data_IF_754877753159
#
_entry.id   IF_754877753159
#
_cell.length_a   1.000
_cell.length_b   1.000
_cell.length_c   1.000
_cell.angle_alpha   90.00
_cell.angle_beta   90.00
_cell.angle_gamma   90.00
#
_symmetry.space_group_name_H-M   'P 1'
#
loop_
_entity.id
_entity.type
_entity.pdbx_description
1 polymer ?
#
# COMPACT_ATOMS: atom_id res chain seq x y z
N UNK A 1 12.76 -39.49 5.02
CA UNK A 1 13.48 -38.73 4.34
C UNK A 1 12.50 -37.97 3.25
N UNK A 2 11.34 -38.14 3.57
CA UNK A 2 10.15 -37.65 2.94
C UNK A 2 9.96 -36.03 3.37
N UNK A 3 10.00 -36.07 4.69
CA UNK A 3 9.30 -35.29 5.51
C UNK A 3 10.28 -33.89 5.27
N UNK A 4 11.73 -34.32 5.60
CA UNK A 4 12.59 -33.62 6.23
C UNK A 4 12.62 -32.49 4.43
N UNK A 5 13.09 -33.34 3.39
CA UNK A 5 12.58 -32.52 1.95
C UNK A 5 11.96 -31.18 2.31
N UNK A 6 10.53 -31.89 2.46
CA UNK A 6 9.32 -31.01 2.30
C UNK A 6 9.04 -29.62 3.26
N UNK A 7 9.58 -29.86 4.31
CA UNK A 7 9.71 -29.34 5.32
C UNK A 7 10.88 -27.88 4.89
N UNK A 8 11.93 -28.28 4.16
CA UNK A 8 13.27 -27.71 3.78
C UNK A 8 12.25 -26.86 1.73
N UNK A 9 11.36 -27.51 1.47
CA UNK A 9 10.97 -26.68 0.34
C UNK A 9 9.80 -25.85 0.86
N UNK A 10 9.27 -25.77 1.83
CA UNK A 10 8.07 -24.83 2.52
C UNK A 10 8.87 -23.79 3.19
N UNK A 11 10.31 -23.94 3.63
CA UNK A 11 11.18 -23.16 4.20
C UNK A 11 11.87 -22.27 2.86
N UNK A 12 11.98 -23.01 1.94
CA UNK A 12 12.76 -22.47 1.20
C UNK A 12 11.98 -21.35 0.00
N UNK A 13 10.88 -22.07 0.20
CA UNK A 13 9.67 -20.70 -0.63
C UNK A 13 9.50 -19.84 0.29
N UNK A 14 8.99 -19.59 1.72
CA UNK A 14 9.23 -18.51 2.73
C UNK A 14 10.61 -17.93 2.27
N UNK A 15 11.60 -17.80 2.64
CA UNK A 15 12.95 -17.26 2.61
C UNK A 15 12.95 -16.52 1.27
N UNK A 16 12.68 -17.40 -0.01
CA UNK A 16 12.97 -16.75 -1.30
C UNK A 16 12.27 -15.43 -1.39
N UNK A 17 10.85 -15.82 -0.65
CA UNK A 17 9.67 -14.61 -0.54
C UNK A 17 10.35 -13.82 0.21
N UNK A 18 10.68 -13.58 1.41
CA UNK A 18 11.14 -13.05 2.10
C UNK A 18 12.02 -12.15 1.63
N UNK A 19 13.12 -12.55 0.73
CA UNK A 19 14.00 -12.18 0.03
C UNK A 19 13.89 -11.20 -1.15
N UNK A 20 13.03 -11.80 -1.74
CA UNK A 20 12.37 -10.49 -3.18
C UNK A 20 11.36 -9.85 -2.24
N UNK A 21 10.76 -9.71 -1.17
CA UNK A 21 10.68 -8.44 -0.39
C UNK A 21 11.31 -7.72 -0.30
N UNK A 22 13.23 -8.02 0.64
CA UNK A 22 13.76 -7.04 1.38
C UNK A 22 14.74 -6.55 0.22
N UNK A 23 14.61 -7.12 -1.37
CA UNK A 23 14.79 -6.19 -2.12
C UNK A 23 13.91 -5.27 -2.92
N UNK A 24 12.62 -5.55 -2.96
CA UNK A 24 11.72 -4.63 -2.85
C UNK A 24 12.04 -3.60 -2.14
N UNK A 25 12.07 -3.68 -0.61
CA UNK A 25 12.29 -2.73 0.33
C UNK A 25 13.58 -1.57 -0.13
N UNK A 26 14.49 -2.60 -0.76
CA UNK A 26 15.58 -1.75 -0.51
C UNK A 26 15.00 -0.41 -2.14
N UNK A 27 14.98 -1.27 -2.85
CA UNK A 27 14.74 -0.39 -4.36
C UNK A 27 13.37 0.64 -4.22
N UNK A 28 12.44 0.03 -2.65
CA UNK A 28 11.61 1.71 -3.25
C UNK A 28 12.03 2.65 -1.51
N UNK A 29 13.14 2.46 -1.21
CA UNK A 29 14.12 3.00 -0.21
C UNK A 29 14.93 3.80 -1.27
N UNK A 30 15.32 3.16 -2.11
CA UNK A 30 16.17 4.01 -3.46
C UNK A 30 15.53 5.65 -4.38
N UNK A 31 13.90 5.21 -4.11
CA UNK A 31 13.42 6.26 -5.07
C UNK A 31 12.64 6.90 -3.85
N UNK A 32 13.50 7.30 -3.08
CA UNK A 32 12.46 8.22 -2.14
C UNK A 32 12.93 10.00 -2.72
N UNK A 33 12.19 11.35 -2.55
CA UNK A 33 12.43 12.39 -3.00
C UNK A 33 13.62 13.11 -2.54
N UNK A 34 14.54 12.54 -1.65
CA UNK A 34 15.69 13.22 -1.06
C UNK A 34 16.71 13.40 -2.75
N UNK A 35 16.63 12.47 -3.57
CA UNK A 35 17.49 12.74 -4.86
C UNK A 35 17.18 13.81 -5.91
N UNK A 36 16.03 14.40 -5.42
CA UNK A 36 15.39 15.45 -6.60
C UNK A 36 15.80 16.97 -6.18
N UNK A 37 16.02 17.17 -4.81
CA UNK A 37 16.10 18.50 -4.45
C UNK A 37 17.68 19.11 -4.11
N UNK A 38 18.42 17.99 -4.06
CA UNK A 38 19.55 17.96 -4.42
C UNK A 38 20.53 18.13 -5.27
N UNK A 39 20.78 19.62 -5.76
CA UNK A 39 21.94 19.73 -7.33
C UNK A 39 20.87 20.39 -8.61
N UNK A 40 20.14 20.67 -8.25
CA UNK A 40 19.91 21.83 -9.40
C UNK A 40 20.13 23.26 -9.31
N UNK A 41 21.39 23.30 -10.43
CA UNK A 41 22.46 24.71 -9.99
C UNK A 41 21.62 25.46 -10.52
N UNK A 42 21.74 26.95 -9.65
CA UNK A 42 20.51 28.01 -9.41
C UNK A 42 20.47 28.68 -10.94
N UNK A 43 20.82 28.34 -12.23
CA UNK A 43 21.13 29.01 -13.59
C UNK A 43 20.40 28.00 -14.62
N UNK A 44 18.78 27.77 -14.64
CA UNK A 44 18.61 28.21 -16.18
C UNK A 44 16.99 27.17 -16.07
N UNK A 45 16.39 28.04 -16.79
CA UNK A 45 14.87 28.05 -17.94
C UNK A 45 14.63 26.55 -17.93
N UNK A 46 14.06 25.60 -16.75
CA UNK A 46 13.62 24.27 -16.86
C UNK A 46 11.81 24.24 -17.03
N UNK A 47 11.34 24.13 -18.08
CA UNK A 47 9.83 23.73 -17.89
C UNK A 47 9.83 22.46 -18.09
N UNK A 48 9.45 21.77 -17.01
CA UNK A 48 9.10 20.61 -16.21
C UNK A 48 8.23 20.15 -17.10
N UNK A 49 7.64 19.52 -18.38
CA UNK A 49 6.46 19.07 -18.27
C UNK A 49 6.89 17.86 -18.33
N UNK A 50 5.80 16.94 -16.96
CA UNK A 50 5.52 15.94 -16.51
C UNK A 50 3.77 15.68 -17.14
N UNK A 51 3.45 15.51 -18.22
CA UNK A 51 2.50 15.26 -18.55
C UNK A 51 2.65 13.36 -18.57
N UNK A 52 1.99 13.41 -17.20
CA UNK A 52 0.91 11.90 -17.45
C UNK A 52 -0.16 12.38 -17.76
N UNK A 53 -0.28 11.35 -19.01
CA UNK A 53 -1.77 11.08 -19.51
C UNK A 53 -3.01 10.73 -18.86
N UNK A 54 -3.12 11.10 -17.38
CA UNK A 54 -4.32 10.69 -17.11
C UNK A 54 -5.62 10.79 -18.24
N UNK A 55 -6.23 9.64 -17.81
CA UNK A 55 -7.74 10.18 -18.79
C UNK A 55 -8.77 11.29 -17.92
N UNK A 56 -8.62 12.22 -18.62
CA UNK A 56 -9.85 13.13 -18.31
C UNK A 56 -10.65 12.49 -17.84
N UNK A 57 -11.06 13.20 -16.42
CA UNK A 57 -12.05 13.12 -16.22
C UNK A 57 -13.60 13.35 -17.14
N UNK A 58 -14.29 12.10 -17.59
CA UNK A 58 -15.70 12.44 -18.33
C UNK A 58 -17.01 13.54 -17.86
N UNK A 59 -16.21 14.60 -17.99
CA UNK A 59 -17.41 15.92 -17.54
C UNK A 59 -17.23 16.55 -18.32
N UNK A 60 -17.34 16.49 -19.76
CA UNK A 60 -17.06 17.06 -21.30
C UNK A 60 -18.06 18.02 -21.18
N UNK A 61 -19.30 18.68 -20.68
CA UNK A 61 -20.36 19.88 -20.60
C UNK A 61 -19.60 20.93 -19.78
N UNK A 62 -18.98 21.04 -19.06
CA UNK A 62 -18.21 22.64 -18.34
C UNK A 62 -16.98 22.83 -18.96
N UNK A 63 -15.85 22.24 -19.65
CA UNK A 63 -14.49 22.34 -19.31
C UNK A 63 -14.49 23.15 -20.85
N UNK A 64 -15.36 23.53 -21.79
CA UNK A 64 -15.04 24.21 -23.10
C UNK A 64 -15.49 26.05 -23.30
N UNK A 65 -16.32 26.63 -22.38
CA UNK A 65 -16.82 27.45 -22.01
C UNK A 65 -15.31 28.57 -21.38
N UNK A 66 -13.92 28.18 -20.75
CA UNK A 66 -13.09 28.46 -20.11
C UNK A 66 -11.48 28.47 -21.26
N UNK A 67 -11.65 27.75 -21.60
CA UNK A 67 -10.64 28.32 -22.68
C UNK A 67 -9.81 29.14 -23.45
N UNK A 68 -11.09 30.38 -23.78
CA UNK A 68 -10.79 31.85 -24.67
C UNK A 68 -9.92 33.09 -23.40
N UNK A 69 -10.68 32.57 -21.95
CA UNK A 69 -9.60 33.26 -21.24
C UNK A 69 -8.41 33.32 -20.47
N UNK A 70 -7.91 32.42 -21.12
CA UNK A 70 -6.50 32.11 -20.68
C UNK A 70 -4.70 32.47 -21.66
N UNK A 71 -5.54 33.13 -22.21
CA UNK A 71 -4.27 33.36 -23.94
C UNK A 71 -4.07 34.87 -22.88
N UNK A 72 -4.45 35.63 -22.44
CA UNK A 72 -3.94 36.95 -21.85
C UNK A 72 -3.70 37.50 -19.97
N UNK A 73 -3.90 36.70 -19.58
CA UNK A 73 -4.31 36.95 -17.91
C UNK A 73 -2.73 36.01 -17.07
N UNK A 74 -2.38 36.72 -16.47
CA UNK A 74 -1.10 36.05 -15.37
C UNK A 74 -2.07 35.39 -14.69
N UNK A 75 -1.67 33.99 -14.72
CA UNK A 75 -2.47 32.71 -13.93
C UNK A 75 -2.64 33.36 -12.32
N UNK A 76 -3.25 33.61 -11.22
CA UNK A 76 -3.28 33.77 -10.15
C UNK A 76 -3.05 32.72 -9.25
N UNK A 77 -2.09 32.89 -8.58
CA UNK A 77 -1.20 31.77 -7.82
C UNK A 77 -2.41 31.27 -6.97
N UNK A 78 -3.42 32.25 -7.02
CA UNK A 78 -4.89 31.32 -5.94
C UNK A 78 -5.56 30.26 -6.84
N UNK A 79 -5.45 30.62 -8.30
CA UNK A 79 -6.22 29.59 -9.10
C UNK A 79 -4.75 28.45 -8.92
N UNK A 80 -3.72 28.71 -9.46
CA UNK A 80 -2.40 27.14 -9.47
C UNK A 80 -2.77 26.88 -7.85
N UNK A 81 -2.73 27.05 -6.99
CA UNK A 81 -2.82 27.04 -5.67
C UNK A 81 -4.16 25.97 -5.21
N UNK A 82 -5.33 26.37 -5.59
CA UNK A 82 -6.66 25.53 -5.87
C UNK A 82 -6.70 24.08 -6.74
N UNK A 83 -6.00 24.51 -8.16
CA UNK A 83 -5.71 22.97 -9.04
C UNK A 83 -4.73 22.46 -8.22
N UNK A 84 -3.86 22.46 -7.29
CA UNK A 84 -2.74 21.73 -6.51
C UNK A 84 -4.12 21.09 -5.49
N UNK A 85 -4.72 21.64 -5.03
CA UNK A 85 -5.53 21.33 -3.71
C UNK A 85 -6.27 19.93 -4.64
N UNK A 86 -7.04 20.58 -5.36
CA UNK A 86 -7.90 19.60 -6.21
C UNK A 86 -7.27 18.19 -6.67
N UNK A 87 -6.19 18.69 -7.31
CA UNK A 87 -5.41 17.36 -7.26
C UNK A 87 -5.35 16.49 -6.12
N UNK A 88 -4.60 16.93 -5.09
CA UNK A 88 -4.42 16.15 -3.79
C UNK A 88 -5.87 15.37 -3.50
N UNK A 89 -6.83 16.55 -3.28
CA UNK A 89 -7.93 15.43 -3.03
C UNK A 89 -8.46 14.55 -3.53
N UNK A 90 -8.35 14.61 -5.14
CA UNK A 90 -9.38 13.25 -5.85
C UNK A 90 -7.79 12.23 -5.33
N UNK A 91 -6.50 12.35 -5.76
CA UNK A 91 -5.31 11.44 -5.41
C UNK A 91 -5.77 10.63 -4.16
N UNK A 92 -6.03 11.70 -3.27
CA UNK A 92 -5.94 10.65 -1.91
C UNK A 92 -8.17 10.16 -1.91
N UNK A 93 -8.27 10.63 -2.17
CA UNK A 93 -10.37 9.74 -2.69
C UNK A 93 -9.85 8.51 -3.61
N UNK A 94 -9.37 8.94 -4.69
CA UNK A 94 -8.82 7.44 -5.76
C UNK A 94 -8.28 6.29 -4.73
N UNK A 95 -7.32 7.08 -3.95
CA UNK A 95 -6.47 6.16 -3.18
C UNK A 95 -7.04 5.44 -2.33
N UNK A 96 -8.30 5.74 -1.57
CA UNK A 96 -9.39 4.91 -0.63
C UNK A 96 -10.15 3.87 -1.30
N UNK A 97 -10.70 4.57 -2.65
CA UNK A 97 -11.92 3.94 -3.30
C UNK A 97 -10.41 2.70 -4.15
N UNK A 98 -9.71 2.54 -4.47
CA UNK A 98 -8.81 1.63 -5.07
C UNK A 98 -8.25 0.54 -3.88
N UNK A 99 -8.27 0.95 -2.80
CA UNK A 99 -8.14 0.05 -1.79
C UNK A 99 -8.93 -0.58 -1.68
N UNK A 100 -10.74 -0.41 -1.62
CA UNK A 100 -11.80 -1.03 -1.22
C UNK A 100 -11.85 -2.23 -2.78
N UNK A 101 -11.86 -1.84 -4.00
CA UNK A 101 -11.69 -2.44 -5.05
C UNK A 101 -10.90 -3.64 -5.13
N UNK A 102 -9.26 -3.18 -4.70
CA UNK A 102 -8.31 -3.96 -4.79
C UNK A 102 -8.66 -5.29 -3.59
N UNK A 103 -9.33 -4.80 -2.38
CA UNK A 103 -9.45 -6.17 -1.23
C UNK A 103 -10.35 -6.98 -1.77
N UNK A 104 -11.32 -6.60 -2.37
CA UNK A 104 -12.54 -7.06 -3.37
C UNK A 104 -12.24 -8.53 -4.02
N UNK A 105 -11.52 -7.50 -4.72
CA UNK A 105 -10.91 -8.26 -5.63
C UNK A 105 -9.91 -9.69 -5.04
N UNK A 106 -9.25 -9.16 -4.21
CA UNK A 106 -8.53 -10.09 -3.68
C UNK A 106 -9.10 -11.43 -2.79
N UNK A 107 -10.60 -10.55 -2.21
CA UNK A 107 -11.46 -11.78 -1.41
C UNK A 107 -12.33 -12.99 -2.69
N UNK A 108 -12.75 -12.25 -3.64
CA UNK A 108 -12.84 -13.23 -4.51
C UNK A 108 -12.00 -14.48 -5.32
N UNK A 109 -10.48 -13.94 -5.63
CA UNK A 109 -9.66 -14.54 -6.00
C UNK A 109 -9.61 -15.96 -4.50
N UNK A 110 -9.07 -15.53 -3.35
CA UNK A 110 -8.89 -16.57 -2.66
C UNK A 110 -9.92 -17.11 -2.41
N UNK A 111 -11.23 -17.17 -2.42
CA UNK A 111 -12.97 -17.77 -2.28
C UNK A 111 -12.90 -18.58 -3.64
N UNK A 112 -12.45 -18.29 -4.83
CA UNK A 112 -12.43 -19.19 -5.79
C UNK A 112 -11.17 -20.67 -5.95
N UNK A 113 -10.10 -19.54 -5.26
CA UNK A 113 -9.23 -20.88 -4.88
C UNK A 113 -9.32 -21.82 -3.91
N UNK A 114 -9.93 -21.46 -3.07
CA UNK A 114 -10.51 -22.37 -1.81
C UNK A 114 -11.39 -23.02 -1.97
N UNK A 115 -12.36 -22.18 -2.85
CA UNK A 115 -13.45 -23.28 -3.70
C UNK A 115 -13.29 -24.10 -4.18
N UNK A 116 -12.12 -23.99 -5.10
CA UNK A 116 -11.46 -24.94 -6.26
C UNK A 116 -10.73 -25.84 -5.40
N UNK A 117 -10.12 -25.89 -4.45
CA UNK A 117 -9.12 -26.64 -3.57
C UNK A 117 -10.20 -27.81 -2.94
N UNK A 118 -11.52 -27.16 -2.50
CA UNK A 118 -12.31 -28.17 -1.82
C UNK A 118 -13.00 -28.75 -2.69
N UNK A 119 -13.08 -28.46 -3.50
CA UNK A 119 -14.10 -29.50 -5.00
C UNK A 119 -12.90 -30.69 -5.39
N UNK A 120 -11.68 -30.15 -5.60
CA UNK A 120 -10.63 -31.17 -5.97
C UNK A 120 -9.79 -32.38 -5.11
N UNK A 121 -10.39 -31.89 -3.52
CA UNK A 121 -9.99 -32.63 -2.71
C UNK A 121 -11.54 -33.69 -2.77
N UNK A 122 -12.71 -33.68 -2.88
CA UNK A 122 -13.17 -34.61 -2.99
C UNK A 122 -13.27 -35.77 -4.40
N UNK A 123 -12.25 -35.54 -5.26
CA UNK A 123 -12.04 -36.59 -5.90
C UNK A 123 -10.45 -37.32 -5.74
N UNK A 124 -10.99 -38.84 -5.37
CA UNK A 124 -10.23 -40.12 -5.54
C UNK A 124 -9.17 -40.07 -6.50
N UNK A 125 -8.16 -38.95 -6.63
CA UNK A 125 -7.26 -38.84 -7.50
C UNK A 125 -6.06 -38.23 -6.84
N UNK A 126 -4.77 -39.48 -7.35
CA UNK A 126 -3.19 -38.61 -6.77
C UNK A 126 -2.95 -37.58 -6.83
N UNK A 127 -2.82 -36.90 -8.04
CA UNK A 127 -2.21 -35.66 -9.00
C UNK A 127 -2.90 -34.30 -7.86
N UNK A 128 -4.70 -34.27 -7.45
CA UNK A 128 -4.84 -33.27 -6.89
C UNK A 128 -3.88 -32.45 -5.76
N UNK A 129 -3.71 -32.94 -4.89
CA UNK A 129 -3.05 -32.53 -3.39
C UNK A 129 -1.51 -31.60 -4.17
N UNK A 130 -0.53 -31.94 -5.03
CA UNK A 130 0.37 -31.13 -5.72
C UNK A 130 -0.26 -29.43 -6.20
N UNK A 131 -1.36 -29.71 -6.82
CA UNK A 131 -1.82 -28.55 -7.94
C UNK A 131 -2.45 -27.94 -7.06
N UNK A 132 -3.28 -28.44 -5.62
CA UNK A 132 -3.89 -27.69 -4.64
C UNK A 132 -2.55 -26.85 -4.00
N UNK A 133 -1.81 -27.54 -3.19
CA UNK A 133 -0.50 -26.74 -2.84
C UNK A 133 -0.01 -25.69 -3.77
N UNK A 134 0.07 -25.58 -4.69
CA UNK A 134 1.14 -24.75 -5.96
C UNK A 134 -0.44 -23.34 -5.99
N UNK A 135 -1.72 -23.68 -6.02
CA UNK A 135 -2.27 -22.66 -6.19
C UNK A 135 -2.68 -21.86 -4.52
N UNK A 136 -2.22 -22.47 -3.79
CA UNK A 136 -2.50 -21.80 -2.64
C UNK A 136 -1.10 -20.93 -2.22
N UNK A 137 0.13 -21.71 -2.03
CA UNK A 137 1.39 -20.74 -2.84
C UNK A 137 1.32 -19.44 -3.39
N UNK A 138 0.68 -19.79 -4.43
CA UNK A 138 0.64 -18.55 -5.79
C UNK A 138 -0.58 -17.56 -5.02
N UNK A 139 -1.48 -17.91 -4.43
CA UNK A 139 -2.33 -17.01 -3.42
C UNK A 139 -1.91 -16.14 -2.39
N UNK A 140 -0.96 -17.01 -1.83
CA UNK A 140 0.06 -16.01 -0.92
C UNK A 140 1.27 -15.32 -1.80
N UNK A 141 1.66 -15.25 -2.90
CA UNK A 141 2.70 -14.65 -3.49
C UNK A 141 1.85 -13.79 -4.28
N UNK A 142 0.50 -13.84 -4.32
CA UNK A 142 -0.70 -12.50 -4.79
C UNK A 142 -0.60 -11.65 -3.78
N UNK A 143 -1.39 -12.33 -2.70
CA UNK A 143 -1.49 -11.50 -1.78
C UNK A 143 -0.71 -10.12 -1.18
N UNK A 144 0.47 -10.60 -1.20
CA UNK A 144 1.83 -9.83 -0.61
C UNK A 144 2.37 -8.98 -1.68
N UNK A 145 1.81 -9.23 -3.03
CA UNK A 145 1.41 -8.03 -3.75
C UNK A 145 0.37 -6.99 -3.62
N UNK A 146 -0.83 -7.50 -3.28
CA UNK A 146 -1.55 -6.97 -2.87
C UNK A 146 -1.30 -6.40 -1.60
N UNK A 147 -0.85 -6.50 -0.53
CA UNK A 147 -0.52 -6.08 0.77
C UNK A 147 0.41 -4.91 0.79
N UNK A 148 1.21 -4.84 -0.29
CA UNK A 148 2.36 -3.79 -0.59
C UNK A 148 1.56 -2.52 -1.18
N UNK A 149 0.78 -3.17 -1.81
CA UNK A 149 -0.14 -2.39 -3.13
C UNK A 149 -0.55 -1.48 -2.11
N UNK A 150 -1.52 -1.85 -1.05
CA UNK A 150 -2.13 -1.18 0.16
C UNK A 150 -1.80 -0.36 1.04
N UNK A 151 -0.39 -0.63 1.59
CA UNK A 151 0.89 0.19 1.64
C UNK A 151 1.10 1.29 0.84
N UNK A 152 1.20 1.08 0.15
CA UNK A 152 1.41 2.14 -0.75
C UNK A 152 0.48 3.31 -1.46
N UNK A 153 -0.96 2.53 -0.93
CA UNK A 153 -1.89 3.52 -1.36
C UNK A 153 -2.41 4.60 0.01
N UNK A 154 -1.73 3.67 1.00
CA UNK A 154 -1.93 4.51 2.54
C UNK A 154 -0.71 5.56 2.50
N UNK A 155 0.16 5.22 1.78
CA UNK A 155 1.70 6.30 1.46
C UNK A 155 0.91 7.88 0.91
N UNK A 156 0.68 7.24 -0.16
CA UNK A 156 -0.28 8.21 -1.54
C UNK A 156 -1.36 9.33 -0.88
N UNK A 157 -2.21 8.74 0.25
CA UNK A 157 -3.14 9.32 0.99
C UNK A 157 -2.35 10.15 1.67
N UNK A 158 -1.63 9.68 3.00
CA UNK A 158 -0.90 10.48 3.80
C UNK A 158 -0.31 11.81 2.98
N UNK A 159 0.45 11.37 1.66
CA UNK A 159 1.53 12.54 1.56
C UNK A 159 0.29 13.26 0.81
N UNK A 160 -0.83 13.06 0.00
CA UNK A 160 -1.92 14.04 -0.26
C UNK A 160 -2.71 14.70 0.50
N UNK A 161 -2.85 14.14 2.07
CA UNK A 161 -3.66 14.99 2.83
C UNK A 161 -2.47 16.12 3.63
N UNK A 162 -1.01 15.90 3.74
CA UNK A 162 0.07 16.67 4.38
C UNK A 162 -0.30 17.70 3.00
N UNK A 163 0.02 17.24 1.89
CA UNK A 163 0.20 18.52 0.82
C UNK A 163 -1.51 19.92 0.87
N UNK A 164 -2.81 19.20 0.54
CA UNK A 164 -3.50 19.65 1.30
C UNK A 164 -3.70 20.57 2.33
N UNK A 165 -2.86 19.88 3.90
CA UNK A 165 -2.90 20.61 5.12
C UNK A 165 -1.53 22.10 4.49
N UNK A 166 -0.84 21.74 3.73
CA UNK A 166 0.34 22.91 3.87
C UNK A 166 -0.52 24.21 2.84
N UNK A 167 -0.72 23.88 1.85
CA UNK A 167 -1.51 24.57 1.02
C UNK A 167 -2.74 25.77 1.48
N UNK A 168 -3.45 24.60 2.54
CA UNK A 168 -4.47 26.03 3.95
C UNK A 168 -3.63 26.18 4.64
N UNK A 169 -2.57 25.88 4.73
CA UNK A 169 -1.63 26.85 5.86
C UNK A 169 -0.86 27.95 4.99
N UNK A 170 -0.92 28.26 3.46
CA UNK A 170 -0.13 28.66 2.75
C UNK A 170 -1.09 29.95 2.94
N UNK A 171 -2.31 29.66 2.80
CA UNK A 171 -3.52 30.70 2.44
C UNK A 171 -4.07 31.37 3.57
N UNK A 172 -3.89 30.38 4.85
CA UNK A 172 -4.09 31.62 6.50
C UNK A 172 -3.35 32.54 6.42
N UNK A 173 -2.15 32.20 6.14
CA UNK A 173 -0.55 33.04 6.28
C UNK A 173 -0.64 34.10 5.41
N UNK A 174 -1.32 34.17 3.93
CA UNK A 174 -1.46 35.24 2.65
C UNK A 174 -2.72 35.95 2.48
N UNK A 175 -3.65 35.25 3.65
CA UNK A 175 -4.76 35.69 3.72
C UNK A 175 -5.17 37.37 4.13
N UNK A 176 -5.89 38.23 3.60
CA UNK A 176 -5.56 39.89 3.95
C UNK A 176 -7.28 40.17 4.78
N UNK A 177 -7.94 39.50 4.01
CA UNK A 177 -9.62 39.79 4.88
C UNK A 177 -10.10 39.02 5.81
N UNK A 178 -9.60 37.92 6.28
CA UNK A 178 -9.59 37.61 7.62
C UNK A 178 -8.86 37.41 8.57
N UNK A 179 -8.58 37.38 9.77
CA UNK A 179 -7.74 36.71 11.21
C UNK A 179 -7.27 35.86 10.74
N UNK A 180 -5.77 35.17 10.75
CA UNK A 180 -6.04 33.64 10.77
C UNK A 180 -6.25 33.13 11.70
N UNK A 181 -6.57 33.67 12.91
CA UNK A 181 -6.97 32.53 13.80
C UNK A 181 -8.52 32.25 13.75
N UNK A 182 -9.23 33.17 13.07
CA UNK A 182 -10.54 32.46 12.89
C UNK A 182 -10.60 31.59 11.71
N UNK A 183 -9.59 31.99 10.38
CA UNK A 183 -9.50 30.74 9.42
C UNK A 183 -9.10 29.77 9.91
N UNK A 184 -7.80 29.45 11.02
CA UNK A 184 -7.28 28.31 11.87
C UNK A 184 -8.41 27.66 11.90
N UNK A 185 -9.09 28.13 13.12
CA UNK A 185 -10.64 27.45 13.57
C UNK A 185 -11.46 27.10 13.18
N UNK A 186 -12.04 27.44 11.72
CA UNK A 186 -12.53 27.16 10.73
C UNK A 186 -12.89 25.75 10.27
N UNK A 187 -10.73 25.47 9.71
CA UNK A 187 -10.54 24.55 9.54
C UNK A 187 -10.25 23.29 10.25
N UNK A 188 -11.18 22.69 11.21
CA UNK A 188 -11.08 20.99 10.99
C UNK A 188 -10.09 20.01 10.99
N UNK A 189 -9.54 19.87 9.92
CA UNK A 189 -8.28 19.03 9.67
C UNK A 189 -6.61 20.36 9.30
N UNK A 190 -5.72 20.00 10.75
CA UNK A 190 -4.70 20.69 10.32
C UNK A 190 -3.67 20.25 10.45
N UNK A 191 -2.42 20.51 10.04
CA UNK A 191 -1.37 19.78 9.51
C UNK A 191 -0.79 18.71 10.96
N UNK A 192 -1.16 19.68 12.41
CA UNK A 192 -0.82 18.43 13.60
C UNK A 192 -1.78 17.67 13.70
N UNK A 193 -3.36 17.64 13.15
CA UNK A 193 -4.46 17.20 13.86
C UNK A 193 -4.23 16.02 12.75
N UNK A 194 -3.58 15.47 11.61
CA UNK A 194 -3.44 13.91 10.70
C UNK A 194 -2.76 13.18 11.43
N UNK A 195 -3.95 12.01 11.14
CA UNK A 195 -2.98 10.87 11.87
C UNK A 195 -1.75 10.54 11.38
N UNK A 196 -0.82 10.21 12.44
CA UNK A 196 0.36 9.22 12.21
C UNK A 196 0.35 8.37 10.94
N UNK A 197 1.33 7.90 9.87
CA UNK A 197 1.16 7.26 8.80
C UNK A 197 1.14 5.83 9.35
N UNK A 198 2.09 5.73 10.50
CA UNK A 198 1.84 4.49 11.45
C UNK A 198 0.77 4.02 12.21
N UNK A 199 -0.31 4.87 12.47
CA UNK A 199 -1.23 4.73 13.54
C UNK A 199 -2.24 3.26 13.41
N UNK A 200 -1.92 2.23 14.03
CA UNK A 200 -2.98 1.01 13.71
C UNK A 200 -4.20 1.53 13.88
N UNK A 201 -5.17 0.36 13.48
CA UNK A 201 -6.92 1.04 13.59
C UNK A 201 -7.07 1.51 12.65
N UNK A 202 -6.80 2.03 11.77
CA UNK A 202 -7.14 2.46 10.17
C UNK A 202 -7.81 1.36 9.27
N UNK A 203 -8.66 2.00 8.59
CA UNK A 203 -9.02 0.95 7.29
C UNK A 203 -8.23 0.23 6.79
N UNK A 204 -7.01 1.30 6.37
CA UNK A 204 -5.59 0.69 5.49
C UNK A 204 -5.09 -0.52 6.49
N UNK A 205 -5.34 -0.26 7.54
CA UNK A 205 -4.67 -1.73 8.57
C UNK A 205 -5.35 -2.97 8.57
N UNK A 206 -6.86 -2.75 8.42
CA UNK A 206 -7.63 -3.82 8.34
C UNK A 206 -7.30 -4.36 7.46
N UNK A 207 -7.07 -3.78 6.15
CA UNK A 207 -7.45 -4.44 5.09
C UNK A 207 -5.72 -5.15 4.99
N UNK A 208 -5.18 -4.66 5.22
CA UNK A 208 -3.51 -5.03 5.20
C UNK A 208 -3.29 -6.37 6.13
N UNK A 209 -4.12 -6.35 7.56
CA UNK A 209 -4.09 -7.81 8.51
C UNK A 209 -4.67 -8.76 7.89
N UNK A 210 -6.14 -7.98 7.38
CA UNK A 210 -6.86 -9.44 6.38
C UNK A 210 -5.88 -10.32 5.42
N UNK A 211 -5.82 -9.41 4.72
CA UNK A 211 -4.40 -10.13 3.28
C UNK A 211 -3.84 -10.98 3.97
N UNK A 212 -2.76 -10.02 5.03
CA UNK A 212 -1.87 -11.20 5.52
C UNK A 212 -2.50 -11.96 6.28
N UNK A 213 -3.35 -12.23 7.37
CA UNK A 213 -4.00 -13.16 7.47
C UNK A 213 -4.18 -14.23 6.73
N UNK A 214 -4.92 -13.92 5.56
CA UNK A 214 -5.43 -15.05 4.40
C UNK A 214 -4.31 -15.62 4.23
N UNK A 215 -3.05 -14.96 3.37
CA UNK A 215 -1.97 -15.62 3.03
C UNK A 215 -1.18 -16.65 4.38
N UNK A 216 -1.30 -16.29 5.74
CA UNK A 216 -0.90 -17.00 6.71
C UNK A 216 -1.56 -18.36 6.78
N UNK A 217 -2.94 -18.01 6.65
CA UNK A 217 -3.94 -19.45 6.43
C UNK A 217 -3.34 -20.17 4.69
N UNK A 218 -3.68 -19.65 3.90
CA UNK A 218 -3.12 -20.19 2.49
C UNK A 218 -1.72 -21.14 2.70
N UNK A 219 -0.60 -20.63 3.25
CA UNK A 219 0.62 -20.95 3.95
C UNK A 219 0.26 -22.56 4.54
N UNK A 220 0.00 -22.12 5.50
CA UNK A 220 -0.21 -23.24 6.43
C UNK A 220 -0.86 -24.75 5.54
N UNK A 221 -2.09 -23.77 5.16
CA UNK A 221 -2.92 -25.23 4.30
C UNK A 221 -1.94 -25.52 3.20
N UNK A 222 -1.41 -25.31 2.58
CA UNK A 222 -0.88 -25.73 1.49
C UNK A 222 0.32 -26.36 1.70
N UNK A 223 1.12 -26.29 2.74
CA UNK A 223 2.20 -27.20 3.54
C UNK A 223 1.07 -28.17 3.70
N UNK A 224 0.01 -27.68 4.38
CA UNK A 224 -0.78 -29.06 5.21
C UNK A 224 -1.17 -30.10 3.87
N UNK A 225 -1.61 -29.58 2.55
CA UNK A 225 -1.83 -30.52 1.74
C UNK A 225 -1.18 -31.34 1.22
N UNK A 226 0.60 -30.58 1.29
CA UNK A 226 1.43 -31.33 0.61
C UNK A 226 1.49 -32.98 1.77
N UNK A 227 1.95 -32.25 2.91
CA UNK A 227 2.12 -33.08 3.91
C UNK A 227 1.07 -34.32 4.44
N UNK A 228 -0.14 -34.30 4.03
CA UNK A 228 -1.40 -34.92 4.49
C UNK A 228 -0.61 -36.42 5.39
N UNK A 229 -0.05 -37.21 4.41
CA UNK A 229 0.14 -38.66 5.14
C UNK A 229 1.27 -38.41 6.40
N UNK A 230 2.16 -37.52 6.31
CA UNK A 230 2.72 -37.56 7.70
C UNK A 230 2.17 -36.68 8.79
N UNK A 231 0.74 -35.67 8.56
CA UNK A 231 0.10 -35.17 9.29
C UNK A 231 -0.90 -36.15 10.12
N UNK A 232 -1.03 -37.42 9.40
CA UNK A 232 -1.64 -38.66 9.94
C UNK A 232 -0.90 -39.59 10.69
N UNK A 233 0.33 -39.36 10.67
CA UNK A 233 1.53 -40.47 11.50
C UNK A 233 1.95 -39.41 12.45
N UNK A 234 1.93 -38.24 12.67
CA UNK A 234 2.73 -37.47 13.99
C UNK A 234 1.85 -36.01 13.69
N UNK A 235 0.42 -35.92 14.10
CA UNK A 235 -0.15 -34.69 13.40
C UNK A 235 0.32 -33.41 14.78
N UNK A 236 0.76 -33.67 15.95
CA UNK A 236 1.00 -32.26 16.58
C UNK A 236 1.73 -31.73 16.12
N UNK A 237 3.35 -32.57 15.64
CA UNK A 237 4.49 -32.10 15.50
C UNK A 237 4.63 -30.95 13.96
N UNK A 238 4.13 -31.71 12.90
CA UNK A 238 3.94 -31.57 11.86
C UNK A 238 3.12 -30.04 11.75
N UNK A 239 1.49 -30.46 12.20
CA UNK A 239 0.71 -29.24 12.13
C UNK A 239 0.99 -27.99 13.14
N UNK A 240 1.86 -28.53 14.46
CA UNK A 240 2.08 -27.54 15.60
C UNK A 240 3.23 -26.29 14.55
N UNK A 241 4.09 -27.01 14.11
CA UNK A 241 5.24 -26.31 13.12
C UNK A 241 4.46 -25.63 12.32
N UNK A 242 3.49 -26.35 11.06
CA UNK A 242 3.15 -25.20 10.37
C UNK A 242 2.11 -24.15 10.92
N UNK A 243 1.35 -24.50 11.72
CA UNK A 243 0.76 -23.25 12.21
C UNK A 243 1.46 -22.10 12.99
N UNK A 244 2.87 -22.64 13.47
CA UNK A 244 3.53 -21.92 14.19
C UNK A 244 4.20 -21.00 13.30
N UNK A 245 4.84 -21.31 11.79
CA UNK A 245 5.56 -20.97 11.07
C UNK A 245 4.72 -19.57 10.05
N UNK A 246 3.00 -20.21 10.36
CA UNK A 246 2.05 -19.33 9.53
C UNK A 246 1.74 -18.41 10.72
N UNK A 247 1.83 -18.45 11.67
CA UNK A 247 1.92 -17.22 12.99
C UNK A 247 3.09 -16.46 12.73
N UNK A 248 4.31 -16.80 12.65
CA UNK A 248 5.69 -16.49 12.66
C UNK A 248 5.23 -15.07 11.07
N UNK A 249 5.09 -15.85 9.92
CA UNK A 249 4.33 -15.04 8.64
C UNK A 249 4.04 -13.89 8.82
N UNK A 250 3.00 -14.19 9.66
CA UNK A 250 1.58 -12.98 9.92
C UNK A 250 1.99 -12.45 10.88
N UNK A 251 3.09 -12.57 11.99
CA UNK A 251 3.57 -11.34 12.67
C UNK A 251 4.17 -10.98 11.62
N UNK A 252 5.53 -11.13 10.64
CA UNK A 252 5.68 -10.40 9.68
C UNK A 252 5.05 -9.51 9.09
N UNK A 253 4.40 -9.84 8.57
CA UNK A 253 2.85 -8.92 8.09
C UNK A 253 3.06 -7.76 8.73
N UNK A 254 2.52 -7.65 10.30
CA UNK A 254 2.04 -6.74 10.72
C UNK A 254 3.14 -5.98 10.62
N UNK A 255 4.47 -6.68 11.45
CA UNK A 255 5.60 -5.79 11.17
C UNK A 255 6.50 -4.92 10.18
N UNK A 256 6.22 -5.85 8.90
CA UNK A 256 6.16 -4.60 7.47
C UNK A 256 5.12 -3.73 7.19
N UNK A 257 4.26 -4.31 7.78
CA UNK A 257 3.10 -2.81 7.90
C UNK A 257 4.19 -1.49 8.54
N UNK A 258 4.19 -1.85 9.51
CA UNK A 258 4.65 -0.76 10.89
C UNK A 258 5.86 -0.37 10.02
N UNK A 259 6.61 -1.02 9.84
CA UNK A 259 7.96 -0.80 8.92
C UNK A 259 7.88 0.54 8.25
N UNK A 260 7.44 0.04 7.15
CA UNK A 260 7.09 0.83 6.12
C UNK A 260 6.25 2.37 6.26
N UNK A 261 5.39 2.20 7.63
CA UNK A 261 5.17 3.49 7.73
C UNK A 261 5.71 4.29 8.64
N UNK A 262 6.98 4.12 9.12
CA UNK A 262 7.39 4.56 10.24
C UNK A 262 7.88 6.01 9.32
N UNK A 263 7.54 7.00 10.06
CA UNK A 263 8.54 8.34 9.19
C UNK A 263 10.19 7.64 9.57
N UNK A 264 10.74 8.14 8.34
CA UNK A 264 12.61 8.31 8.56
C UNK A 264 12.55 9.09 9.60
N UNK A 265 13.86 9.21 10.49
CA UNK A 265 14.06 9.88 11.51
C UNK A 265 14.28 11.62 10.85
N UNK A 266 13.37 12.47 11.37
CA UNK A 266 13.28 13.72 11.07
C UNK A 266 15.24 14.06 11.44
N UNK A 267 15.94 14.61 10.29
CA UNK A 267 17.08 15.38 10.73
C UNK A 267 16.42 16.47 11.67
N UNK A 268 16.84 16.50 13.12
CA UNK A 268 16.61 17.31 13.72
C UNK A 268 17.44 18.57 13.23
N UNK A 269 16.91 19.31 12.40
CA UNK A 269 17.48 20.72 12.04
C UNK A 269 17.90 21.05 12.99
N UNK A 270 18.95 20.93 13.36
CA UNK A 270 20.43 21.74 14.56
C UNK A 270 20.11 23.25 14.00
N UNK A 271 19.07 23.73 13.92
CA UNK A 271 19.08 25.17 14.24
C UNK A 271 20.02 25.81 15.15
N UNK A 272 21.51 26.01 15.03
CA UNK A 272 22.56 26.95 15.28
C UNK A 272 22.05 28.33 15.58
N UNK A 273 21.37 28.42 16.58
CA UNK A 273 21.26 30.23 16.92
C UNK A 273 22.59 30.78 17.65
#
# INVERSE_FOLDING_TARGET
MTSTLQTCISFAFLVVNVIILLLILRLNQQTGPDSSQRDLPANDEFVVVTSVAFPAPTTTEVVTTNRQNLRGGLLDASDILGWEFEYARITASEAMRDRHTMVNFYLLAVGVVASGIVTVLGWDTDLPKAIGTVLLWLVCGIGWLYFLKVIRLRQAWVDSAKTMNRIKEFCIQHAKEFDADVLRTAFRWQAHTLPAPHKPWTVFFYSAILIGFLDSVAYVAGGALLDLNVIRSSPLFVLGSLVLFGLVFFAFHVWLYSAFLKPGPSKKETRDD
#
